data_IF_042068221220
#
_entry.id   IF_042068221220
#
_cell.length_a   1.000
_cell.length_b   1.000
_cell.length_c   1.000
_cell.angle_alpha   90.00
_cell.angle_beta   90.00
_cell.angle_gamma   90.00
#
_symmetry.space_group_name_H-M   'P 1'
#
loop_
_entity.id
_entity.type
_entity.pdbx_description
1 polymer ?
#
# COMPACT_ATOMS: atom_id res chain seq x y z
N UNK A 1 6.36 -9.52 -14.73
CA UNK A 1 5.09 -8.57 -14.09
C UNK A 1 5.74 -7.76 -13.85
N UNK A 2 4.95 -6.77 -14.87
CA UNK A 2 5.50 -5.35 -14.61
C UNK A 2 4.96 -4.64 -13.23
N UNK A 3 5.91 -4.15 -12.59
CA UNK A 3 5.57 -3.32 -11.66
C UNK A 3 5.72 -2.04 -11.70
N UNK A 4 4.10 -0.91 -11.47
CA UNK A 4 4.01 0.27 -11.78
C UNK A 4 4.46 1.13 -10.53
N UNK A 5 4.80 2.20 -10.85
CA UNK A 5 5.61 3.41 -10.10
C UNK A 5 4.72 4.20 -9.79
N UNK A 6 3.76 4.85 -8.79
CA UNK A 6 3.24 6.05 -9.00
C UNK A 6 3.02 6.68 -7.71
N UNK A 7 3.65 7.93 -7.44
CA UNK A 7 3.27 8.82 -6.95
C UNK A 7 2.05 9.61 -7.72
N UNK A 8 1.20 9.20 -6.45
CA UNK A 8 0.60 10.44 -6.50
C UNK A 8 -0.99 10.65 -7.74
N UNK A 9 -1.05 9.69 -8.39
CA UNK A 9 -2.13 9.56 -9.33
C UNK A 9 -3.12 8.65 -9.13
N UNK A 10 -4.62 8.18 -9.67
CA UNK A 10 -5.56 8.01 -9.12
C UNK A 10 -5.83 7.45 -9.58
N UNK A 11 -5.44 5.99 -10.73
CA UNK A 11 -5.90 5.32 -11.71
C UNK A 11 -5.20 3.91 -11.61
N UNK A 12 -5.33 3.59 -10.21
CA UNK A 12 -4.80 1.81 -9.83
C UNK A 12 -5.58 1.32 -8.52
N UNK A 13 -7.16 0.92 -9.06
CA UNK A 13 -7.82 0.15 -8.43
C UNK A 13 -7.22 -1.31 -8.74
N UNK A 14 -7.08 -2.07 -7.63
CA UNK A 14 -6.58 -3.74 -7.45
C UNK A 14 -8.10 -4.27 -7.03
N UNK A 15 -8.64 -5.41 -7.62
CA UNK A 15 -9.32 -6.58 -7.59
C UNK A 15 -9.17 -7.46 -6.11
N UNK A 16 -9.89 -7.23 -5.24
CA UNK A 16 -9.34 -8.33 -4.21
C UNK A 16 -10.49 -8.84 -3.89
N UNK A 17 -10.90 -9.79 -3.77
CA UNK A 17 -12.25 -10.89 -3.39
C UNK A 17 -13.16 -10.39 -4.03
N UNK A 18 -13.30 -9.88 -5.74
CA UNK A 18 -14.68 -9.13 -6.06
C UNK A 18 -14.67 -7.91 -5.36
N UNK A 19 -13.77 -7.56 -4.15
CA UNK A 19 -14.06 -5.60 -4.21
C UNK A 19 -12.97 -5.23 -5.30
N UNK A 20 -13.42 -4.05 -5.52
CA UNK A 20 -12.49 -2.84 -5.79
C UNK A 20 -11.45 -2.15 -5.01
N UNK A 21 -10.53 -2.30 -4.64
CA UNK A 21 -9.80 -1.43 -3.97
C UNK A 21 -8.90 -0.14 -4.37
N UNK A 22 -9.66 0.77 -3.55
CA UNK A 22 -8.86 2.41 -4.20
C UNK A 22 -7.81 2.83 -3.50
N UNK A 23 -6.67 3.51 -3.85
CA UNK A 23 -5.50 3.74 -3.60
C UNK A 23 -6.10 5.07 -2.37
N UNK A 24 -7.26 5.73 -2.47
CA UNK A 24 -7.37 6.73 -1.90
C UNK A 24 -7.71 6.05 -0.47
N UNK A 25 -8.55 5.31 0.18
CA UNK A 25 -8.85 4.40 1.16
C UNK A 25 -7.84 4.37 1.68
N UNK A 26 -6.46 3.91 0.65
CA UNK A 26 -5.26 3.74 2.04
C UNK A 26 -4.27 5.16 2.19
N UNK A 27 -4.76 5.33 1.09
CA UNK A 27 -4.29 6.94 1.54
C UNK A 27 -4.80 7.66 3.06
N UNK A 28 -6.24 7.43 2.68
CA UNK A 28 -6.30 8.34 4.24
C UNK A 28 -6.21 6.90 5.50
N UNK A 29 -5.58 5.98 5.29
CA UNK A 29 -5.18 5.04 6.46
C UNK A 29 -3.46 5.38 7.00
N UNK A 30 -2.97 5.91 6.03
CA UNK A 30 -1.68 6.37 6.04
C UNK A 30 -1.38 8.04 6.94
N UNK A 31 -2.67 8.79 6.29
CA UNK A 31 -2.57 10.12 6.72
C UNK A 31 -3.67 10.38 8.83
N UNK A 32 -3.08 9.16 9.24
CA UNK A 32 -2.89 9.20 10.72
C UNK A 32 -2.11 9.95 11.34
N UNK A 33 -2.35 10.89 12.16
CA UNK A 33 -1.53 11.49 12.87
C UNK A 33 0.09 10.81 13.88
N UNK A 34 0.01 9.74 13.87
CA UNK A 34 0.68 8.97 14.10
C UNK A 34 1.46 8.12 13.14
N UNK A 35 1.16 7.94 11.87
CA UNK A 35 1.76 7.10 10.83
C UNK A 35 2.22 8.29 10.08
N UNK A 36 1.57 9.14 9.80
CA UNK A 36 2.48 10.67 9.18
C UNK A 36 3.54 11.17 9.76
N UNK A 37 4.11 10.76 10.78
CA UNK A 37 5.54 10.73 11.70
C UNK A 37 6.55 9.66 11.13
N UNK A 38 6.21 8.95 10.71
CA UNK A 38 7.25 7.97 9.37
C UNK A 38 7.10 7.69 8.06
N UNK A 39 6.16 8.13 7.67
CA UNK A 39 5.94 7.67 5.87
C UNK A 39 5.88 8.69 5.33
N UNK A 40 6.56 9.17 3.91
CA UNK A 40 5.89 10.04 2.94
C UNK A 40 4.94 10.10 2.45
N UNK A 41 4.29 9.31 2.70
CA UNK A 41 2.66 8.92 2.00
C UNK A 41 3.10 8.14 0.22
N UNK A 42 3.96 7.62 0.28
CA UNK A 42 4.02 6.68 -0.91
C UNK A 42 3.88 5.68 -0.98
N UNK A 43 3.16 4.85 -1.46
CA UNK A 43 3.00 3.62 -1.26
C UNK A 43 2.70 2.57 -2.66
N UNK A 44 2.95 1.56 -2.51
CA UNK A 44 2.54 0.75 -3.93
C UNK A 44 1.18 -0.23 -3.37
N UNK A 45 0.38 -0.64 -4.33
CA UNK A 45 -0.85 -1.08 -3.77
C UNK A 45 -0.91 -2.43 -4.73
N UNK A 46 -0.57 -3.54 -4.59
CA UNK A 46 -0.96 -5.40 -4.88
C UNK A 46 -1.17 -6.00 -4.70
N UNK A 47 -2.14 -6.93 -5.13
CA UNK A 47 -2.65 -8.25 -4.79
C UNK A 47 -1.49 -9.33 -5.03
N UNK A 48 -1.31 -10.26 -4.07
CA UNK A 48 -0.37 -11.34 -4.68
C UNK A 48 -0.74 -12.30 -4.06
N UNK A 49 -0.30 -13.48 -4.56
CA UNK A 49 -1.20 -14.83 -3.69
C UNK A 49 0.39 -15.28 -2.78
N UNK A 50 -0.06 -16.89 -1.83
CA UNK A 50 0.36 -17.18 -1.24
C UNK A 50 1.15 -18.70 -2.00
N UNK A 51 1.84 -19.21 -1.08
CA UNK A 51 2.34 -20.68 -1.92
C UNK A 51 1.45 -21.63 -1.66
N UNK A 52 -0.11 -21.49 -0.66
CA UNK A 52 -0.87 -21.86 -0.78
C UNK A 52 -1.97 -21.66 -2.09
N UNK A 53 -1.46 -20.17 -2.73
CA UNK A 53 -2.43 -20.19 -3.70
C UNK A 53 -3.46 -19.36 -3.23
N UNK A 54 -3.48 -18.64 -1.71
CA UNK A 54 -4.25 -17.76 -1.37
C UNK A 54 -3.98 -16.30 -1.34
N UNK A 55 -5.03 -15.48 -1.94
CA UNK A 55 -5.00 -13.87 -2.41
C UNK A 55 -4.52 -13.11 -1.23
N UNK A 56 -3.51 -12.59 -1.28
CA UNK A 56 -3.61 -11.64 0.59
C UNK A 56 -3.08 -9.77 -0.30
N UNK A 57 -3.50 -8.69 0.39
CA UNK A 57 -3.29 -7.82 -0.16
C UNK A 57 -2.04 -6.89 0.07
N UNK A 58 -0.93 -6.63 -0.33
CA UNK A 58 0.49 -6.25 -0.32
C UNK A 58 0.29 -4.69 0.01
N UNK A 59 0.49 -3.98 0.53
CA UNK A 59 1.29 -2.53 0.02
C UNK A 59 2.31 -2.45 1.21
N UNK A 60 3.65 -1.73 0.03
CA UNK A 60 4.68 -0.88 0.12
C UNK A 60 4.41 0.21 0.65
N UNK A 61 5.36 0.68 1.91
CA UNK A 61 5.06 2.16 2.25
C UNK A 61 6.80 2.48 2.40
N UNK A 62 6.77 3.57 1.87
CA UNK A 62 7.86 4.17 1.68
C UNK A 62 7.96 5.10 3.06
N UNK A 63 8.97 4.82 4.30
CA UNK A 63 9.89 5.85 4.94
C UNK A 63 9.64 6.93 4.91
N UNK A 64 10.01 7.91 6.06
CA UNK A 64 10.52 9.17 6.00
C UNK A 64 11.98 8.89 6.00
N UNK A 65 12.83 9.95 5.31
CA UNK A 65 14.28 9.75 5.82
C UNK A 65 14.70 9.70 6.95
N UNK A 66 15.74 9.06 7.30
CA UNK A 66 16.01 8.57 8.93
C UNK A 66 15.30 7.85 9.62
N UNK A 67 14.26 7.84 9.80
CA UNK A 67 13.03 6.45 9.80
C UNK A 67 13.64 5.21 9.93
N UNK A 68 14.28 4.66 10.98
CA UNK A 68 14.48 3.06 11.19
C UNK A 68 12.59 2.21 11.16
N UNK A 69 12.95 0.97 10.69
CA UNK A 69 11.97 0.36 10.90
C UNK A 69 11.92 -0.13 12.53
N UNK A 70 10.72 -0.12 12.82
CA UNK A 70 10.57 -0.54 14.15
C UNK A 70 8.95 -1.67 13.62
N UNK A 71 9.25 -3.31 14.56
CA UNK A 71 8.30 -4.22 14.40
C UNK A 71 7.33 -4.05 14.75
N UNK A 72 6.37 -2.90 15.29
CA UNK A 72 5.23 -2.66 15.58
C UNK A 72 4.77 -1.77 13.87
N UNK A 73 5.60 -0.68 13.60
CA UNK A 73 5.05 -0.11 12.58
C UNK A 73 4.01 -0.31 11.68
N UNK A 74 4.59 -1.67 11.26
CA UNK A 74 3.87 -2.65 9.94
C UNK A 74 2.16 -2.60 10.52
N UNK A 75 2.25 -3.41 11.98
CA UNK A 75 1.07 -3.63 12.08
C UNK A 75 0.34 -2.19 12.58
N UNK A 76 0.61 -1.48 12.83
CA UNK A 76 0.04 -0.25 13.60
C UNK A 76 -0.76 0.18 12.16
N UNK A 77 0.14 0.38 10.82
CA UNK A 77 -0.47 0.54 9.71
C UNK A 77 -1.21 -0.26 8.87
N UNK A 78 -1.41 -1.57 8.93
CA UNK A 78 -2.15 -2.53 8.41
C UNK A 78 -3.10 -2.55 9.26
N UNK A 79 -3.46 -1.89 10.65
CA UNK A 79 -4.64 -1.80 11.10
C UNK A 79 -5.58 -0.83 10.95
N UNK A 80 -4.70 0.74 10.83
CA UNK A 80 -5.26 1.85 10.28
C UNK A 80 -5.86 1.75 8.94
N UNK A 81 -4.97 1.38 7.79
CA UNK A 81 -5.33 1.02 6.69
C UNK A 81 -6.77 0.11 6.49
N UNK A 82 -6.82 -1.26 7.76
CA UNK A 82 -7.88 -1.76 7.09
C UNK A 82 -9.16 -1.70 7.90
N UNK A 83 -9.35 -0.39 8.81
CA UNK A 83 -10.18 0.12 9.55
C UNK A 83 -10.54 1.11 8.88
N UNK A 84 -9.96 1.82 7.74
CA UNK A 84 -10.14 2.91 6.47
C UNK A 84 -11.16 2.14 5.35
N UNK A 85 -10.58 0.74 4.73
CA UNK A 85 -10.96 0.04 3.70
C UNK A 85 -12.61 -0.35 4.11
N UNK A 86 -12.60 -0.88 5.17
CA UNK A 86 -13.95 -1.38 6.05
C UNK A 86 -14.65 -0.09 6.43
N UNK A 87 -14.57 1.41 6.65
CA UNK A 87 -15.18 1.93 7.08
C UNK A 87 -15.89 2.54 5.21
N UNK A 88 -14.99 3.10 4.38
CA UNK A 88 -14.52 3.56 3.34
C UNK A 88 -15.40 3.21 2.07
N UNK A 89 -15.19 1.41 2.25
CA UNK A 89 -15.17 1.16 1.28
C UNK A 89 -16.09 -0.56 1.93
N UNK A 90 -17.70 -0.24 1.09
CA UNK A 90 -18.40 -1.23 1.49
C UNK A 90 -18.38 -2.74 0.47
N UNK A 91 -17.97 -2.73 -0.38
CA UNK A 91 -17.65 -4.10 -1.25
C UNK A 91 -16.27 -4.80 -0.67
N UNK A 92 -15.66 -4.27 0.24
CA UNK A 92 -14.48 -4.70 0.87
C UNK A 92 -14.98 -5.16 2.18
N UNK A 93 -16.33 -4.11 2.77
CA UNK A 93 -16.38 -4.74 4.09
C UNK A 93 -17.64 -5.54 4.01
N UNK A 94 -18.34 -6.32 2.76
CA UNK A 94 -18.87 -7.23 2.57
C UNK A 94 -18.49 -8.65 2.32
N UNK A 95 -17.34 -7.85 0.89
CA UNK A 95 -17.24 -9.04 -0.02
C UNK A 95 -16.09 -9.98 0.39
N UNK A 96 -14.79 -8.92 1.68
CA UNK A 96 -13.34 -10.02 1.43
C UNK A 96 -13.83 -10.39 3.17
N UNK A 97 -13.29 -12.04 3.13
CA UNK A 97 -13.32 -12.38 4.49
C UNK A 97 -12.83 -11.71 5.59
N UNK A 98 -13.05 -12.22 6.68
CA UNK A 98 -12.27 -11.25 7.86
C UNK A 98 -11.07 -11.24 8.12
N UNK A 99 -10.50 -13.03 7.98
CA UNK A 99 -9.36 -13.64 8.14
C UNK A 99 -8.69 -13.04 7.11
N UNK A 100 -9.49 -12.27 5.93
CA UNK A 100 -8.35 -11.73 4.75
C UNK A 100 -8.21 -10.62 4.89
N UNK A 101 -8.99 -9.43 5.53
CA UNK A 101 -9.02 -8.14 5.29
C UNK A 101 -7.99 -7.25 6.20
N UNK A 102 -6.56 -8.12 7.02
CA UNK A 102 -5.92 -7.19 7.28
C UNK A 102 -4.71 -7.21 6.25
N UNK A 103 -4.15 -6.01 5.74
CA UNK A 103 -2.87 -6.11 4.83
C UNK A 103 -1.97 -6.69 5.52
N UNK A 104 -0.88 -7.04 4.01
CA UNK A 104 0.46 -7.16 4.58
C UNK A 104 1.22 -6.03 4.34
N UNK A 105 1.79 -5.15 5.57
CA UNK A 105 2.78 -4.39 5.12
C UNK A 105 4.23 -4.59 5.08
N UNK A 106 4.85 -3.97 3.68
CA UNK A 106 6.28 -4.08 3.65
C UNK A 106 6.63 -2.22 3.61
N UNK A 107 7.48 -1.99 4.97
CA UNK A 107 8.02 -0.81 5.10
C UNK A 107 9.71 -0.81 4.19
N UNK A 108 9.78 0.14 3.30
CA UNK A 108 11.08 0.72 2.81
C UNK A 108 11.47 1.39 3.36
N UNK A 109 13.34 2.07 3.01
CA UNK A 109 13.86 3.45 3.49
C UNK A 109 13.49 4.11 2.28
N UNK A 110 13.68 5.26 2.80
CA UNK A 110 13.21 6.49 1.95
C UNK A 110 14.51 6.50 0.76
N UNK A 111 13.59 6.70 -0.74
CA UNK A 111 14.16 6.61 -2.06
C UNK A 111 14.71 5.19 -2.00
N UNK A 112 14.18 4.03 -1.75
CA UNK A 112 14.61 2.96 -1.72
C UNK A 112 14.70 2.22 -3.44
N UNK A 113 15.59 1.84 -4.02
CA UNK A 113 15.80 1.41 -5.72
C UNK A 113 14.72 0.77 -6.10
N UNK A 114 14.32 -0.14 -5.47
CA UNK A 114 13.61 -1.34 -6.36
C UNK A 114 11.97 -0.80 -5.97
N UNK A 115 11.22 -0.33 -4.91
CA UNK A 115 10.11 0.68 -4.94
C UNK A 115 9.85 1.73 -4.76
N UNK A 116 10.87 2.74 -4.56
CA UNK A 116 10.99 4.15 -4.86
C UNK A 116 12.31 4.74 -5.24
N UNK A 117 12.52 4.64 -6.28
CA UNK A 117 13.74 5.51 -7.18
C UNK A 117 14.09 6.71 -6.91
N UNK A 118 14.69 7.51 -6.49
CA UNK A 118 15.05 8.81 -6.58
C UNK A 118 15.26 9.10 -8.02
N UNK A 119 14.67 10.43 -8.56
CA UNK A 119 15.05 11.09 -9.78
C UNK A 119 15.45 10.22 -10.93
N UNK A 120 14.12 9.18 -11.24
CA UNK A 120 13.71 8.71 -12.93
C UNK A 120 13.43 10.04 -13.53
N UNK A 121 14.33 10.43 -14.40
CA UNK A 121 14.26 11.36 -15.27
C UNK A 121 13.48 10.73 -16.40
N UNK A 122 11.98 11.34 -16.63
CA UNK A 122 11.50 10.80 -17.27
C UNK A 122 11.65 10.60 -18.61
N UNK A 123 11.84 9.49 -19.33
CA UNK A 123 12.62 9.12 -20.77
C UNK A 123 10.97 9.32 -21.14
N UNK A 124 10.41 10.16 -21.82
CA UNK A 124 8.98 10.24 -22.64
C UNK A 124 9.22 9.54 -23.88
N UNK A 125 10.40 8.86 -24.06
CA UNK A 125 10.34 8.12 -25.60
C UNK A 125 11.56 7.15 -25.48
N UNK A 126 11.21 5.81 -25.87
CA UNK A 126 11.99 4.77 -26.41
C UNK A 126 11.57 4.78 -27.97
N UNK A 127 12.15 4.45 -29.07
CA UNK A 127 12.06 3.70 -30.47
C UNK A 127 12.75 2.20 -30.16
#
# INVERSE_FOLDING_TARGET
>A
MPFVYVFGRADFTVSYYGANIYPENVTVGLEQPEIMAWVTGKFVLETQDTEDGDKYLHIVVELLPGIETDMTMAAIIASSIRAQLLRLNSEFANYTPAERQLPRITLKAFADSEYFPAGVKHRYTRK
#
